data_IF_483573242292
#
_entry.id   IF_483573242292
#
_cell.length_a   1.000
_cell.length_b   1.000
_cell.length_c   1.000
_cell.angle_alpha   90.00
_cell.angle_beta   90.00
_cell.angle_gamma   90.00
#
_symmetry.space_group_name_H-M   'P 1'
#
loop_
_entity.id
_entity.type
_entity.pdbx_description
1 polymer ?
#
# COMPACT_ATOMS: atom_id res chain seq x y z
N UNK A 1 -4.04 -11.31 -50.85
CA UNK A 1 -4.51 -12.44 -50.31
C UNK A 1 -4.67 -12.45 -48.69
N UNK A 2 -5.80 -12.04 -48.77
CA UNK A 2 -6.25 -11.94 -47.39
C UNK A 2 -6.90 -13.43 -46.82
N UNK A 3 -6.26 -13.71 -46.01
CA UNK A 3 -6.55 -14.96 -45.20
C UNK A 3 -7.66 -14.55 -43.84
N UNK A 4 -8.48 -15.13 -43.96
CA UNK A 4 -9.79 -14.73 -42.49
C UNK A 4 -9.00 -15.35 -41.34
N UNK A 5 -8.79 -14.97 -40.26
CA UNK A 5 -8.20 -14.90 -39.22
C UNK A 5 -9.10 -16.64 -38.55
N UNK A 6 -8.59 -17.50 -37.86
CA UNK A 6 -9.31 -18.26 -37.09
C UNK A 6 -9.83 -18.17 -36.26
N UNK A 7 -10.96 -18.67 -36.03
CA UNK A 7 -12.31 -18.57 -34.99
C UNK A 7 -12.45 -18.52 -33.95
N UNK A 8 -11.05 -19.02 -32.81
CA UNK A 8 -10.48 -18.80 -31.97
C UNK A 8 -9.83 -17.59 -31.58
N UNK A 9 -9.68 -16.29 -32.67
CA UNK A 9 -8.92 -15.27 -32.79
C UNK A 9 -10.52 -14.10 -32.15
N UNK A 10 -11.76 -14.52 -32.95
CA UNK A 10 -13.07 -13.76 -33.09
C UNK A 10 -13.81 -14.16 -31.26
N UNK A 11 -13.72 -15.35 -30.72
CA UNK A 11 -14.19 -15.05 -29.51
C UNK A 11 -13.67 -14.60 -28.20
N UNK A 12 -12.07 -14.03 -28.87
CA UNK A 12 -11.64 -13.53 -27.47
C UNK A 12 -11.02 -11.93 -27.89
N UNK A 13 -11.98 -11.18 -29.25
CA UNK A 13 -11.99 -10.08 -29.12
C UNK A 13 -13.47 -9.53 -28.56
N UNK A 14 -14.41 -10.74 -28.69
CA UNK A 14 -15.82 -10.85 -28.03
C UNK A 14 -15.44 -10.69 -26.50
N UNK A 15 -15.13 -11.80 -25.76
CA UNK A 15 -14.92 -11.56 -24.42
C UNK A 15 -13.93 -10.44 -23.94
N UNK A 16 -13.17 -9.85 -24.57
CA UNK A 16 -12.19 -8.33 -24.18
C UNK A 16 -13.11 -7.47 -24.25
N UNK A 17 -14.29 -7.50 -25.37
CA UNK A 17 -15.48 -6.00 -25.08
C UNK A 17 -16.57 -6.24 -24.16
N UNK A 18 -16.22 -7.54 -23.56
CA UNK A 18 -17.79 -7.97 -22.47
C UNK A 18 -17.04 -7.28 -21.34
N UNK A 19 -15.73 -7.81 -21.12
CA UNK A 19 -15.13 -7.14 -19.49
C UNK A 19 -14.78 -5.54 -18.95
N UNK A 20 -14.81 -4.83 -20.55
CA UNK A 20 -15.06 -3.53 -20.41
C UNK A 20 -16.17 -2.79 -20.38
N UNK A 21 -17.42 -3.65 -20.18
CA UNK A 21 -18.71 -3.39 -19.74
C UNK A 21 -19.00 -3.93 -18.04
N UNK A 22 -17.71 -4.21 -17.77
CA UNK A 22 -18.08 -4.44 -16.28
C UNK A 22 -18.18 -3.11 -15.83
N UNK A 23 -19.11 -2.47 -15.37
CA UNK A 23 -19.51 -1.68 -14.70
C UNK A 23 -19.13 -1.72 -13.21
N UNK A 24 -17.71 -1.19 -12.76
CA UNK A 24 -16.89 -0.65 -12.14
C UNK A 24 -18.00 0.29 -11.61
N UNK A 25 -19.05 -0.56 -10.72
CA UNK A 25 -19.82 0.75 -9.43
C UNK A 25 -18.39 1.18 -8.57
N UNK A 26 -17.97 2.21 -10.02
CA UNK A 26 -16.98 3.77 -9.32
C UNK A 26 -17.69 3.69 -8.10
N UNK A 27 -17.08 3.17 -6.76
CA UNK A 27 -17.29 3.65 -5.40
C UNK A 27 -16.77 4.97 -5.54
N UNK A 28 -17.19 6.19 -5.63
CA UNK A 28 -16.53 7.41 -5.33
C UNK A 28 -15.80 7.54 -4.40
N UNK A 29 -14.73 7.20 -4.02
CA UNK A 29 -13.84 7.01 -2.64
C UNK A 29 -12.58 5.77 -2.59
N UNK A 30 -12.18 5.85 -1.09
CA UNK A 30 -11.78 4.45 -0.88
C UNK A 30 -12.77 3.82 -0.04
N UNK A 31 -12.75 2.48 -0.37
CA UNK A 31 -13.51 1.45 0.73
C UNK A 31 -12.74 1.31 1.77
N UNK A 32 -13.22 1.24 2.96
CA UNK A 32 -12.96 0.63 4.50
C UNK A 32 -11.79 -0.70 4.10
N UNK A 33 -11.81 -1.77 3.01
CA UNK A 33 -11.35 -2.84 3.11
C UNK A 33 -10.14 -2.50 2.25
N UNK A 34 -10.16 -1.31 0.97
CA UNK A 34 -9.20 -0.70 0.99
C UNK A 34 -7.96 -0.17 1.73
N UNK A 35 -8.38 1.01 2.37
CA UNK A 35 -7.85 1.11 3.44
C UNK A 35 -6.95 0.44 4.82
N UNK A 36 -8.14 -0.92 4.86
CA UNK A 36 -7.31 -2.42 6.25
C UNK A 36 -6.18 -2.76 5.21
N UNK A 37 -6.60 -3.16 4.15
CA UNK A 37 -5.09 -3.80 3.14
C UNK A 37 -3.95 -2.65 3.37
N UNK A 38 -4.35 -1.22 2.79
CA UNK A 38 -3.07 -0.01 2.84
C UNK A 38 -2.30 -0.06 4.24
N UNK A 39 -3.42 -0.25 5.67
CA UNK A 39 -2.72 -0.20 6.78
C UNK A 39 -1.81 -1.14 7.12
N UNK A 40 -2.22 -2.81 6.99
CA UNK A 40 -1.60 -3.68 7.12
C UNK A 40 -0.33 -4.05 6.29
N UNK A 41 -0.77 -3.51 4.74
CA UNK A 41 0.81 -3.71 4.01
C UNK A 41 1.51 -2.38 4.52
N UNK A 42 1.43 -1.08 5.08
CA UNK A 42 2.15 -0.36 5.92
C UNK A 42 2.83 -0.85 6.96
N UNK A 43 1.89 -1.19 7.63
CA UNK A 43 2.41 -1.78 9.08
C UNK A 43 3.44 -3.05 9.16
N UNK A 44 3.04 -4.00 8.04
CA UNK A 44 4.15 -5.33 7.88
C UNK A 44 5.23 -4.38 7.15
N UNK A 45 5.21 -4.04 6.44
CA UNK A 45 6.59 -2.75 5.85
C UNK A 45 6.87 -2.53 7.42
N UNK A 46 6.49 -1.72 8.33
CA UNK A 46 7.39 -1.15 8.87
C UNK A 46 8.19 -1.72 10.18
N UNK A 47 7.40 -3.20 10.08
CA UNK A 47 8.12 -4.31 10.55
C UNK A 47 9.28 -4.77 10.18
N UNK A 48 9.11 -5.26 8.55
CA UNK A 48 10.28 -5.40 8.03
C UNK A 48 11.11 -4.71 7.99
N UNK A 49 11.41 -3.58 7.59
CA UNK A 49 12.28 -1.88 7.75
C UNK A 49 13.14 -1.96 8.74
N UNK A 50 12.41 -2.17 10.29
CA UNK A 50 12.95 -2.59 11.51
C UNK A 50 13.69 -3.71 11.63
N UNK A 51 13.41 -4.83 10.92
CA UNK A 51 14.08 -5.81 10.90
C UNK A 51 15.29 -6.29 10.06
N UNK A 52 15.46 -4.74 9.81
CA UNK A 52 16.60 -5.09 8.90
C UNK A 52 18.31 -4.44 9.08
N UNK A 53 19.01 -5.79 9.63
CA UNK A 53 20.49 -5.89 10.15
C UNK A 53 20.91 -5.02 9.25
N UNK A 54 21.92 -4.23 9.62
CA UNK A 54 23.12 -2.92 9.34
C UNK A 54 24.54 -3.24 9.88
N UNK A 55 24.65 -3.92 11.08
CA UNK A 55 25.41 -4.53 11.87
C UNK A 55 26.59 -5.19 11.13
N UNK A 56 26.56 -5.43 9.91
CA UNK A 56 27.38 -6.16 9.18
C UNK A 56 28.31 -4.69 8.21
N UNK A 57 27.46 -3.84 7.79
CA UNK A 57 28.27 -2.52 7.45
C UNK A 57 29.16 -2.28 8.25
N UNK A 58 29.25 -1.57 9.90
CA UNK A 58 29.84 -1.27 10.53
C UNK A 58 30.85 -2.46 10.74
N UNK A 59 30.73 -3.82 10.75
CA UNK A 59 31.55 -4.89 10.90
C UNK A 59 32.36 -5.02 9.61
N UNK A 60 32.75 -3.98 8.56
CA UNK A 60 33.57 -4.51 7.69
C UNK A 60 35.03 -4.04 7.77
N UNK A 61 35.33 -4.92 7.72
CA UNK A 61 37.25 -4.64 8.30
C UNK A 61 37.99 -5.09 6.93
N UNK A 62 39.18 -4.31 6.72
CA UNK A 62 40.21 -4.40 5.45
C UNK A 62 40.68 -3.37 5.69
N UNK A 63 42.20 -4.04 6.10
CA UNK A 63 43.10 -3.10 5.92
C UNK A 63 43.57 -2.20 4.58
N UNK A 64 43.88 -1.32 5.03
CA UNK A 64 43.89 0.07 3.86
C UNK A 64 42.51 0.31 2.70
N UNK A 65 41.48 -0.45 3.13
CA UNK A 65 40.51 -0.55 1.74
C UNK A 65 39.88 0.47 2.17
N UNK A 66 39.38 1.27 1.51
CA UNK A 66 38.83 2.52 0.84
C UNK A 66 36.77 2.21 0.95
N UNK A 67 36.79 1.04 0.55
CA UNK A 67 35.58 -0.26 0.51
C UNK A 67 35.04 -0.05 1.95
N UNK A 68 36.12 -0.92 2.41
CA UNK A 68 35.51 -1.35 3.86
C UNK A 68 35.44 0.18 4.71
N UNK A 69 36.01 1.22 4.79
CA UNK A 69 36.01 2.56 5.31
C UNK A 69 34.30 3.01 4.95
N UNK A 70 34.02 3.10 3.69
CA UNK A 70 32.89 3.46 3.00
C UNK A 70 31.62 2.70 3.43
N UNK A 71 31.75 0.93 3.63
CA UNK A 71 30.76 0.49 4.23
C UNK A 71 30.53 0.70 5.90
N UNK A 72 31.40 1.12 6.59
CA UNK A 72 31.46 1.66 8.39
C UNK A 72 30.98 2.64 8.69
N UNK A 73 31.03 3.56 7.48
CA UNK A 73 30.53 5.21 7.73
C UNK A 73 28.85 5.40 7.47
N UNK A 74 28.70 4.29 6.16
CA UNK A 74 27.07 4.30 6.10
C UNK A 74 26.52 3.17 6.93
N UNK A 75 27.22 2.88 8.14
CA UNK A 75 26.03 2.14 8.67
C UNK A 75 25.46 3.24 9.81
N UNK A 76 25.80 4.27 10.01
CA UNK A 76 24.92 5.06 11.18
C UNK A 76 24.04 5.69 10.22
N UNK A 77 24.22 6.36 8.59
CA UNK A 77 23.23 6.89 8.42
C UNK A 77 21.83 5.91 7.56
N UNK A 78 22.20 4.49 7.81
CA UNK A 78 21.39 2.85 7.06
C UNK A 78 20.53 3.14 8.41
N UNK A 79 21.14 3.22 9.65
CA UNK A 79 20.13 2.94 10.98
C UNK A 79 18.87 4.16 11.17
N UNK A 80 19.56 5.71 10.83
CA UNK A 80 18.86 6.63 10.81
C UNK A 80 17.51 6.75 9.69
N UNK A 81 18.42 6.29 8.79
CA UNK A 81 16.96 6.12 7.60
C UNK A 81 15.79 5.35 7.93
N UNK A 82 16.36 4.07 8.10
CA UNK A 82 15.76 2.47 8.63
C UNK A 82 14.66 3.00 9.45
N UNK A 83 15.07 3.56 10.43
CA UNK A 83 14.36 3.90 11.69
C UNK A 83 13.37 5.00 11.44
N UNK A 84 14.15 5.88 10.65
CA UNK A 84 12.40 7.06 10.12
C UNK A 84 11.37 6.46 8.77
N UNK A 85 12.13 5.70 8.11
CA UNK A 85 10.68 5.02 7.37
C UNK A 85 10.02 3.95 8.28
N UNK A 86 10.76 3.33 9.21
CA UNK A 86 9.78 2.42 10.03
C UNK A 86 8.50 2.78 10.69
N UNK A 87 9.01 4.23 10.94
CA UNK A 87 8.31 5.55 12.25
C UNK A 87 7.36 5.65 10.94
N UNK A 88 7.52 6.27 9.84
CA UNK A 88 6.99 7.10 9.37
C UNK A 88 5.62 5.89 8.64
N UNK A 89 5.89 4.87 8.55
CA UNK A 89 4.75 4.09 7.95
C UNK A 89 3.77 3.45 9.03
N UNK A 90 4.49 3.21 10.24
CA UNK A 90 3.76 3.55 11.37
C UNK A 90 2.56 4.08 11.61
N UNK A 91 2.93 5.54 11.87
CA UNK A 91 2.62 7.00 11.73
C UNK A 91 1.24 6.71 11.00
N UNK A 92 2.01 6.46 9.86
CA UNK A 92 0.51 6.37 8.58
C UNK A 92 -0.25 5.62 8.76
N UNK A 93 0.01 4.25 9.11
CA UNK A 93 -0.87 3.19 9.36
C UNK A 93 -2.02 4.04 10.59
N UNK A 94 -1.43 4.18 11.72
CA UNK A 94 -1.89 4.90 12.97
C UNK A 94 -2.88 5.97 12.03
N UNK A 95 -2.71 7.11 11.48
CA UNK A 95 -3.15 7.97 11.35
C UNK A 95 -4.95 7.60 10.52
N UNK A 96 -3.81 6.33 9.21
CA UNK A 96 -5.03 6.07 8.14
C UNK A 96 -5.98 5.24 9.04
N UNK A 97 -5.63 4.53 10.08
CA UNK A 97 -6.58 4.07 10.87
C UNK A 97 -7.49 4.38 11.46
N UNK A 98 -6.81 6.00 11.96
CA UNK A 98 -8.46 6.64 12.61
C UNK A 98 -9.33 7.52 11.89
N UNK A 99 -8.40 8.02 10.64
CA UNK A 99 -9.39 8.49 9.02
C UNK A 99 -10.40 7.34 9.27
N UNK A 100 -10.50 6.31 9.16
CA UNK A 100 -11.10 5.41 8.94
C UNK A 100 -12.93 5.13 9.86
N UNK A 101 -11.89 5.06 11.51
CA UNK A 101 -12.89 5.15 12.56
C UNK A 101 -14.15 6.43 12.21
N UNK A 102 -13.23 7.35 12.37
CA UNK A 102 -14.31 8.56 12.67
C UNK A 102 -14.81 9.12 11.13
N UNK A 103 -14.29 8.52 9.72
CA UNK A 103 -15.33 8.22 8.56
C UNK A 103 -16.66 7.51 9.01
N UNK A 104 -16.23 5.94 9.29
CA UNK A 104 -17.36 5.21 9.45
C UNK A 104 -18.45 5.55 11.15
N UNK A 105 -18.16 6.38 11.97
CA UNK A 105 -19.00 7.17 12.55
C UNK A 105 -19.37 8.35 12.29
N UNK A 106 -18.71 9.35 11.30
CA UNK A 106 -19.84 10.69 10.70
C UNK A 106 -20.91 9.82 9.97
N UNK A 107 -20.25 8.20 8.83
CA UNK A 107 -21.56 8.10 7.93
C UNK A 107 -22.72 7.50 8.66
N UNK A 108 -22.37 6.62 9.89
CA UNK A 108 -23.30 6.50 10.58
C UNK A 108 -24.14 7.17 11.37
N UNK A 109 -23.47 8.42 11.69
CA UNK A 109 -24.67 9.95 12.34
C UNK A 109 -25.62 10.07 11.14
N UNK A 110 -24.73 10.30 10.03
CA UNK A 110 -25.71 11.07 8.95
C UNK A 110 -27.04 10.45 8.77
N UNK A 111 -26.31 8.67 8.71
CA UNK A 111 -27.43 7.93 8.06
C UNK A 111 -28.65 8.43 9.15
N UNK A 112 -28.25 7.55 10.40
CA UNK A 112 -29.55 7.97 11.40
C UNK A 112 -29.93 8.80 11.45
N UNK A 113 -29.77 10.23 11.53
CA UNK A 113 -30.46 11.23 11.38
C UNK A 113 -31.15 11.57 10.26
N UNK A 114 -30.80 10.99 8.83
CA UNK A 114 -32.02 10.64 7.47
C UNK A 114 -32.84 9.65 8.01
N UNK A 115 -32.80 8.34 8.53
CA UNK A 115 -33.34 7.44 9.05
C UNK A 115 -34.61 8.13 10.10
N UNK A 116 -34.67 9.16 10.82
CA UNK A 116 -35.42 9.80 11.63
C UNK A 116 -36.34 10.95 11.30
N UNK A 117 -35.55 10.95 9.81
CA UNK A 117 -36.97 12.05 8.97
C UNK A 117 -37.64 11.18 8.02
N UNK A 118 -37.30 10.06 7.68
CA UNK A 118 -38.45 8.79 7.03
C UNK A 118 -39.28 8.76 8.09
N UNK A 119 -39.18 8.41 9.35
CA UNK A 119 -40.27 7.74 10.45
C UNK A 119 -41.19 9.01 10.62
N UNK A 120 -40.96 10.15 9.70
CA UNK A 120 -41.80 11.59 10.46
C UNK A 120 -42.89 11.85 9.75
#
# INVERSE_FOLDING_TARGET
>A
MSHPLPLSYRMSLQYRLSDEYRTEKTTFGVTPADIDSIVRSWSSNAVAVHAIDVEPLSAAHGPSSRVARALNAAAGPAERALASVGTRLTDLSAALTRFRADAVSSDTKAATAFDALRDR
#
